data_IF_725108406486
#
_entry.id   IF_725108406486
#
_cell.length_a   1.000
_cell.length_b   1.000
_cell.length_c   1.000
_cell.angle_alpha   90.00
_cell.angle_beta   90.00
_cell.angle_gamma   90.00
#
_symmetry.space_group_name_H-M   'P 1'
#
loop_
_entity.id
_entity.type
_entity.pdbx_description
1 polymer ?
#
# COMPACT_ATOMS: atom_id res chain seq x y z
N UNK A 1 8.41 37.59 11.18
CA UNK A 1 7.08 36.47 11.10
C UNK A 1 6.60 36.38 9.79
N UNK A 2 6.66 35.82 8.45
CA UNK A 2 6.17 35.50 7.29
C UNK A 2 4.44 35.07 7.71
N UNK A 3 3.61 35.96 7.49
CA UNK A 3 1.86 35.64 7.84
C UNK A 3 1.32 34.80 7.07
N UNK A 4 1.85 34.69 5.58
CA UNK A 4 1.70 34.02 4.37
C UNK A 4 2.08 31.97 4.78
N UNK A 5 3.36 31.81 5.04
CA UNK A 5 3.81 31.32 5.25
C UNK A 5 3.20 30.52 6.36
N UNK A 6 3.15 30.78 7.15
CA UNK A 6 2.36 30.86 8.84
C UNK A 6 1.22 30.07 8.62
N UNK A 7 0.09 31.19 7.58
CA UNK A 7 -1.34 30.06 7.32
C UNK A 7 -1.18 29.12 6.54
N UNK A 8 -0.05 29.50 5.41
CA UNK A 8 -0.11 28.08 4.26
C UNK A 8 -0.07 26.52 5.33
N UNK A 9 0.99 26.65 6.09
CA UNK A 9 1.28 26.02 7.82
C UNK A 9 0.09 25.38 8.18
N UNK A 10 -0.96 26.29 8.70
CA UNK A 10 -1.38 25.91 9.26
C UNK A 10 -2.63 25.20 8.42
N UNK A 11 -2.85 25.78 7.21
CA UNK A 11 -3.88 24.88 6.76
C UNK A 11 -3.72 23.72 6.18
N UNK A 12 -2.59 23.31 6.12
CA UNK A 12 -2.05 22.06 5.74
C UNK A 12 -2.15 20.92 7.13
N UNK A 13 -1.84 21.77 8.39
CA UNK A 13 -1.54 20.85 9.59
C UNK A 13 -2.67 20.52 10.35
N UNK A 14 -3.09 22.01 10.56
CA UNK A 14 -4.49 21.97 12.00
C UNK A 14 -6.15 22.08 10.72
N UNK A 15 -6.43 22.52 9.56
CA UNK A 15 -7.21 22.65 8.90
C UNK A 15 -7.79 21.77 8.22
N UNK A 16 -7.40 20.25 7.80
CA UNK A 16 -7.79 19.60 6.99
C UNK A 16 -8.78 19.13 7.41
N UNK A 17 -8.63 17.99 8.71
CA UNK A 17 -10.44 17.42 9.35
C UNK A 17 -11.57 18.32 9.62
N UNK A 18 -11.23 19.50 10.53
CA UNK A 18 -12.41 20.74 10.16
C UNK A 18 -13.00 21.07 9.00
N UNK A 19 -12.23 21.33 8.01
CA UNK A 19 -12.73 21.20 6.38
C UNK A 19 -13.80 19.84 5.75
N UNK A 20 -12.67 18.73 6.41
CA UNK A 20 -13.50 17.43 5.49
C UNK A 20 -14.87 17.29 5.83
N UNK A 21 -15.56 16.77 4.32
CA UNK A 21 -16.61 16.70 4.49
C UNK A 21 -16.78 14.84 3.44
N UNK A 22 -17.69 14.24 4.31
CA UNK A 22 -17.57 12.91 3.83
C UNK A 22 -18.73 12.66 2.56
N UNK A 23 -18.18 12.81 1.45
CA UNK A 23 -18.77 12.77 0.17
C UNK A 23 -18.84 10.88 -0.16
N UNK A 24 -20.05 10.94 -1.23
CA UNK A 24 -19.10 9.83 -1.86
C UNK A 24 -17.88 9.35 -2.55
N UNK A 25 -17.12 10.70 -2.94
CA UNK A 25 -16.38 10.67 -4.07
C UNK A 25 -14.95 10.98 -2.87
N UNK A 26 -15.56 11.38 -1.70
CA UNK A 26 -14.00 11.58 -1.03
C UNK A 26 -13.81 10.36 -0.04
N UNK A 27 -15.01 9.77 -0.29
CA UNK A 27 -14.96 8.23 0.70
C UNK A 27 -15.06 7.02 -0.62
N UNK A 28 -14.85 7.15 -1.38
CA UNK A 28 -14.73 5.98 -2.82
C UNK A 28 -13.04 6.34 -2.48
N UNK A 29 -12.44 7.60 -2.76
CA UNK A 29 -10.98 7.62 -3.03
C UNK A 29 -10.39 7.24 -1.80
N UNK A 30 -11.08 7.59 -0.55
CA UNK A 30 -10.35 7.07 0.64
C UNK A 30 -10.13 5.84 0.94
N UNK A 31 -11.16 4.86 0.47
CA UNK A 31 -11.45 3.55 0.43
C UNK A 31 -10.52 2.90 -0.87
N UNK A 32 -10.20 3.38 -2.05
CA UNK A 32 -9.56 2.78 -3.46
C UNK A 32 -8.10 3.22 -2.63
N UNK A 33 -7.53 4.37 -2.18
CA UNK A 33 -6.29 4.49 -1.86
C UNK A 33 -5.81 3.75 -0.64
N UNK A 34 -6.23 3.56 0.59
CA UNK A 34 -6.60 2.60 1.54
C UNK A 34 -5.95 1.23 1.34
N UNK A 35 -7.44 0.82 0.23
CA UNK A 35 -7.68 -0.70 0.16
C UNK A 35 -6.74 -1.77 -1.08
N UNK A 36 -6.80 -0.33 -1.83
CA UNK A 36 -6.51 -0.73 -3.09
C UNK A 36 -4.67 -1.28 -2.94
N UNK A 37 -4.02 -0.48 -2.27
CA UNK A 37 -2.39 -1.16 -2.17
C UNK A 37 -2.40 -2.44 -1.86
N UNK A 38 -3.22 -2.84 -0.23
CA UNK A 38 -3.47 -3.95 0.07
C UNK A 38 -3.63 -5.03 -0.25
N UNK A 39 -5.03 -4.81 -1.39
CA UNK A 39 -5.31 -5.81 -2.41
C UNK A 39 -4.54 -6.15 -3.20
N UNK A 40 -4.15 -5.24 -4.55
CA UNK A 40 -2.80 -5.26 -5.35
C UNK A 40 -1.86 -6.41 -4.46
N UNK A 41 -0.85 -5.93 -3.52
CA UNK A 41 -0.02 -6.18 -2.71
C UNK A 41 -0.65 -8.38 -2.29
N UNK A 42 -1.58 -8.32 -1.97
CA UNK A 42 -2.24 -9.84 -1.57
C UNK A 42 -1.66 -10.40 -2.56
N UNK A 43 -2.11 -10.30 -4.10
CA UNK A 43 -2.98 -10.88 -5.57
C UNK A 43 -1.49 -11.22 -5.52
N UNK A 44 -0.24 -9.83 -5.73
CA UNK A 44 0.75 -10.11 -6.29
C UNK A 44 1.43 -11.53 -5.41
N UNK A 45 1.63 -11.43 -4.25
CA UNK A 45 2.14 -12.12 -3.47
C UNK A 45 2.10 -13.34 -3.44
N UNK A 46 0.35 -13.59 -3.40
CA UNK A 46 -0.09 -14.86 -3.31
C UNK A 46 0.16 -15.58 -5.03
N UNK A 47 0.66 -14.94 -6.06
CA UNK A 47 0.37 -15.46 -7.35
C UNK A 47 2.20 -15.94 -7.53
N UNK A 48 2.66 -15.37 -6.69
CA UNK A 48 4.18 -15.41 -7.02
C UNK A 48 4.81 -16.57 -5.94
N UNK A 49 3.97 -16.72 -4.53
CA UNK A 49 4.08 -17.98 -3.70
C UNK A 49 3.29 -19.40 -4.75
N UNK A 50 2.34 -19.06 -5.25
CA UNK A 50 1.63 -20.55 -5.51
C UNK A 50 2.42 -20.93 -6.72
N UNK A 51 2.99 -19.71 -7.39
CA UNK A 51 4.17 -20.43 -8.79
C UNK A 51 5.14 -20.65 -8.07
N UNK A 52 6.29 -20.09 -7.18
CA UNK A 52 7.09 -21.12 -6.35
C UNK A 52 6.71 -22.53 -6.00
N UNK A 53 5.66 -22.50 -4.68
CA UNK A 53 5.56 -23.67 -4.31
C UNK A 53 5.03 -25.16 -5.56
N UNK A 54 4.33 -24.68 -6.60
CA UNK A 54 3.80 -25.11 -7.51
C UNK A 54 5.71 -25.72 -8.38
N UNK A 55 6.55 -25.22 -9.03
CA UNK A 55 7.98 -25.25 -9.02
C UNK A 55 8.85 -26.21 -8.08
N UNK A 56 8.39 -26.08 -6.68
CA UNK A 56 9.44 -27.18 -5.68
C UNK A 56 8.42 -28.25 -5.69
N UNK A 57 7.05 -28.45 -6.07
CA UNK A 57 6.40 -29.48 -5.82
C UNK A 57 6.64 -30.51 -7.51
N UNK A 58 7.15 -29.79 -8.42
CA UNK A 58 7.40 -30.44 -9.45
C UNK A 58 8.88 -30.49 -9.73
N UNK A 59 9.93 -30.14 -8.59
CA UNK A 59 11.03 -30.76 -8.81
C UNK A 59 12.06 -29.91 -9.51
N UNK A 60 11.30 -28.62 -10.37
CA UNK A 60 12.06 -27.87 -10.86
C UNK A 60 12.69 -26.75 -10.30
N UNK A 61 11.88 -26.33 -8.79
CA UNK A 61 12.97 -25.01 -8.27
C UNK A 61 14.25 -25.23 -7.91
N UNK A 62 15.08 -24.52 -8.77
CA UNK A 62 16.62 -24.60 -8.62
C UNK A 62 16.77 -24.03 -7.07
N UNK A 63 16.48 -24.52 -6.24
CA UNK A 63 17.38 -23.42 -4.68
C UNK A 63 18.94 -23.38 -4.83
N UNK A 64 19.16 -22.27 -4.18
CA UNK A 64 20.75 -21.74 -3.87
C UNK A 64 21.27 -22.90 -3.13
N UNK A 65 22.55 -23.58 -3.87
CA UNK A 65 23.20 -24.40 -2.74
C UNK A 65 23.58 -23.82 -1.60
N UNK A 66 23.61 -22.86 -1.12
CA UNK A 66 23.78 -22.56 0.49
C UNK A 66 22.14 -21.18 1.03
N UNK A 67 21.22 -21.48 0.60
CA UNK A 67 19.89 -20.89 1.14
C UNK A 67 19.86 -22.66 2.35
N UNK A 68 20.31 -21.93 3.32
CA UNK A 68 20.51 -22.49 4.56
C UNK A 68 19.01 -21.40 5.10
N UNK A 69 18.86 -20.27 5.05
CA UNK A 69 17.97 -20.10 5.60
C UNK A 69 16.55 -20.13 4.46
N UNK A 70 15.38 -20.42 5.51
CA UNK A 70 13.78 -20.65 4.76
C UNK A 70 12.98 -19.52 3.71
#
# INVERSE_FOLDING_TARGET
EDPALIRWAYAKSQNVYPTFRPTPKTSFLGAAWALGPLVFWILVLKADRDRQEKRIQEGKYKRAPFSVFF
#
